data_IF_594880641872
#
_entry.id   IF_594880641872
#
_cell.length_a   1.000
_cell.length_b   1.000
_cell.length_c   1.000
_cell.angle_alpha   90.00
_cell.angle_beta   90.00
_cell.angle_gamma   90.00
#
_symmetry.space_group_name_H-M   'P 1'
#
loop_
_entity.id
_entity.type
_entity.pdbx_description
1 polymer ?
#
# COMPACT_ATOMS: atom_id res chain seq x y z
N UNK A 1 -0.60 2.82 2.26
CA UNK A 1 0.12 1.99 2.13
C UNK A 1 1.41 2.64 3.30
N UNK A 2 2.42 3.68 2.54
CA UNK A 2 3.19 4.67 3.49
C UNK A 2 3.45 4.38 5.21
N UNK A 3 2.02 5.30 5.30
CA UNK A 3 2.08 5.58 6.63
C UNK A 3 1.70 4.54 7.56
N UNK A 4 1.62 3.52 7.26
CA UNK A 4 1.41 1.87 7.88
C UNK A 4 3.04 1.59 8.96
N UNK A 5 4.15 2.18 8.07
CA UNK A 5 5.51 2.01 8.32
C UNK A 5 5.39 3.18 9.50
N UNK A 6 6.19 2.98 10.71
CA UNK A 6 6.43 3.66 11.97
C UNK A 6 7.88 4.10 11.63
N UNK A 7 8.57 5.26 11.92
CA UNK A 7 9.98 5.39 12.02
C UNK A 7 10.54 5.32 13.27
N UNK A 8 11.59 5.14 13.39
CA UNK A 8 12.41 4.84 14.63
C UNK A 8 12.63 6.09 15.19
N UNK A 9 11.90 6.24 16.36
CA UNK A 9 11.59 7.68 17.28
C UNK A 9 12.89 8.47 17.35
N UNK A 10 13.88 7.89 17.10
CA UNK A 10 15.33 9.15 17.14
C UNK A 10 15.24 9.63 15.43
N UNK A 11 14.94 9.30 14.99
CA UNK A 11 14.67 9.55 13.43
C UNK A 11 13.76 10.25 13.30
N UNK A 12 12.38 10.55 13.83
CA UNK A 12 11.18 11.31 13.52
C UNK A 12 11.87 12.82 14.06
N UNK A 13 12.58 12.92 14.59
CA UNK A 13 13.24 14.00 14.35
C UNK A 13 13.83 14.75 13.19
N UNK A 14 14.24 13.97 12.28
CA UNK A 14 14.72 14.78 11.38
C UNK A 14 13.24 14.61 10.63
N UNK A 15 11.96 14.48 10.76
CA UNK A 15 10.38 14.75 10.01
C UNK A 15 9.86 15.87 10.07
N UNK A 16 10.88 16.43 10.94
CA UNK A 16 9.72 18.22 10.75
C UNK A 16 9.18 18.82 10.23
N UNK A 17 8.14 19.40 10.52
CA UNK A 17 7.25 20.22 8.94
C UNK A 17 6.76 21.16 10.00
N UNK A 18 7.07 22.53 9.70
CA UNK A 18 6.52 23.75 10.21
C UNK A 18 5.10 24.26 9.15
N UNK A 19 3.94 24.31 10.25
CA UNK A 19 2.90 24.74 10.14
C UNK A 19 2.48 25.74 10.81
N UNK A 20 1.06 26.77 10.25
CA UNK A 20 0.45 27.65 10.80
C UNK A 20 -0.86 27.85 9.63
N UNK A 21 -2.09 28.10 10.31
CA UNK A 21 -3.83 27.90 9.12
C UNK A 21 -3.43 29.41 8.47
N UNK A 22 -3.02 30.29 9.35
CA UNK A 22 -3.05 32.17 8.83
C UNK A 22 -1.51 32.72 9.57
N UNK A 23 -1.01 33.75 8.27
CA UNK A 23 0.42 34.33 8.56
C UNK A 23 0.24 35.01 9.80
N UNK A 24 -1.23 35.32 10.76
CA UNK A 24 -0.91 35.98 12.05
C UNK A 24 -1.11 35.13 12.85
N UNK A 25 -0.82 33.94 12.51
CA UNK A 25 -1.00 32.54 13.85
C UNK A 25 0.71 31.91 13.97
N UNK A 26 1.06 31.77 15.47
CA UNK A 26 2.08 30.99 15.50
C UNK A 26 2.50 30.05 14.75
N UNK A 27 3.90 29.72 14.23
CA UNK A 27 4.12 28.69 13.94
C UNK A 27 4.50 27.66 14.56
N UNK A 28 3.27 26.63 14.37
CA UNK A 28 3.26 25.10 14.92
C UNK A 28 4.58 24.35 14.51
N UNK A 29 5.11 23.57 15.34
CA UNK A 29 5.94 22.40 14.68
C UNK A 29 5.60 21.18 14.92
N UNK A 30 5.44 20.34 14.24
CA UNK A 30 5.02 18.78 14.43
C UNK A 30 5.99 18.00 13.89
N UNK A 31 5.80 16.99 14.19
CA UNK A 31 7.33 15.53 13.62
C UNK A 31 6.49 14.82 13.15
N UNK A 32 6.49 14.30 11.97
CA UNK A 32 6.22 12.77 11.64
C UNK A 32 6.42 11.55 12.02
N UNK A 33 5.66 10.77 11.90
CA UNK A 33 6.11 9.37 13.17
C UNK A 33 5.91 8.44 12.03
N UNK A 34 5.93 8.42 10.86
CA UNK A 34 5.80 7.25 9.80
C UNK A 34 6.35 7.64 8.55
N UNK A 35 7.06 6.76 7.46
CA UNK A 35 7.59 6.95 6.42
C UNK A 35 6.69 8.01 5.99
N UNK A 36 7.03 8.71 5.29
CA UNK A 36 6.51 9.87 4.24
C UNK A 36 7.12 9.83 3.03
N UNK A 37 5.93 10.51 2.09
CA UNK A 37 6.49 10.59 0.66
C UNK A 37 7.71 11.77 0.95
N UNK A 38 8.94 11.34 -0.49
CA UNK A 38 9.60 12.55 -0.60
C UNK A 38 10.83 12.61 -0.28
N UNK A 39 10.85 11.21 0.71
CA UNK A 39 12.14 10.81 1.34
C UNK A 39 12.99 9.95 0.18
N UNK A 40 14.35 9.99 0.24
CA UNK A 40 15.00 9.31 -0.54
C UNK A 40 14.62 7.62 -0.08
N UNK A 41 14.57 7.18 0.71
CA UNK A 41 14.38 5.75 1.61
C UNK A 41 13.13 5.54 1.59
N UNK A 42 11.90 5.98 1.62
CA UNK A 42 10.99 6.11 1.52
C UNK A 42 10.36 4.40 0.64
N UNK A 43 10.49 4.67 -0.55
CA UNK A 43 10.37 3.02 -1.43
C UNK A 43 10.66 2.37 -1.10
N UNK A 44 12.22 2.73 -1.26
CA UNK A 44 13.21 1.16 -0.54
C UNK A 44 12.61 0.34 0.99
N UNK A 45 12.31 1.13 1.85
CA UNK A 45 11.47 0.85 3.34
C UNK A 45 9.60 0.09 2.55
N UNK A 46 9.19 0.66 2.33
CA UNK A 46 8.15 -0.14 1.57
C UNK A 46 8.07 -1.10 0.90
N UNK A 47 8.99 -1.13 -0.20
CA UNK A 47 9.04 -2.46 -0.74
C UNK A 47 9.80 -3.42 -0.28
N UNK A 48 11.01 -3.14 0.81
CA UNK A 48 11.70 -4.03 1.86
C UNK A 48 10.05 -4.83 2.61
N UNK A 49 9.16 -3.99 3.06
CA UNK A 49 8.23 -4.57 3.78
C UNK A 49 6.91 -5.20 3.12
N UNK A 50 7.12 -4.93 1.53
CA UNK A 50 5.87 -5.80 1.15
C UNK A 50 6.85 -7.02 0.79
N UNK A 51 8.24 -7.15 0.29
CA UNK A 51 8.92 -8.19 0.23
C UNK A 51 8.96 -9.05 1.33
N UNK A 52 9.09 -8.88 2.73
CA UNK A 52 8.71 -9.50 4.11
C UNK A 52 7.35 -10.19 4.07
N UNK A 53 6.47 -9.55 4.19
CA UNK A 53 4.92 -10.04 3.41
C UNK A 53 5.23 -11.16 2.77
N UNK A 54 5.54 -10.93 1.43
CA UNK A 54 5.95 -12.40 0.42
C UNK A 54 6.28 -13.34 1.23
N UNK A 55 7.09 -13.08 1.81
CA UNK A 55 8.02 -14.03 2.43
C UNK A 55 7.17 -14.81 3.47
N UNK A 56 6.25 -14.25 4.62
CA UNK A 56 5.29 -14.92 5.83
C UNK A 56 4.25 -15.00 5.21
N UNK A 57 3.73 -14.27 4.04
CA UNK A 57 2.66 -15.19 3.51
C UNK A 57 2.65 -16.40 2.51
N UNK A 58 3.95 -16.57 2.29
CA UNK A 58 4.35 -17.99 1.54
C UNK A 58 3.35 -19.26 1.54
N UNK A 59 3.54 -19.37 2.70
CA UNK A 59 2.54 -21.32 3.52
C UNK A 59 1.38 -20.74 3.17
N UNK A 60 0.78 -19.99 3.53
CA UNK A 60 -0.83 -19.89 3.36
C UNK A 60 -1.00 -19.12 2.19
N UNK A 61 -0.34 -18.27 1.48
CA UNK A 61 -0.95 -17.63 0.02
C UNK A 61 -0.23 -18.37 -0.69
N UNK A 62 0.37 -19.12 -1.11
CA UNK A 62 1.47 -19.16 -2.43
C UNK A 62 1.35 -18.98 -3.38
N UNK A 63 -0.01 -18.87 -4.15
CA UNK A 63 -0.11 -18.24 -4.80
C UNK A 63 -0.04 -16.70 -5.46
N UNK A 64 -0.26 -16.07 -4.40
CA UNK A 64 0.13 -14.71 -4.28
C UNK A 64 1.16 -13.90 -3.87
N UNK A 65 1.44 -14.65 -2.68
CA UNK A 65 2.68 -14.28 -2.11
C UNK A 65 3.99 -13.88 -3.03
N UNK A 66 4.40 -14.53 -3.83
CA UNK A 66 5.66 -14.33 -5.01
C UNK A 66 4.73 -13.01 -5.52
N UNK A 67 3.76 -12.89 -5.92
CA UNK A 67 3.08 -11.52 -6.90
C UNK A 67 3.46 -10.29 -5.94
N UNK A 68 3.49 -10.30 -4.69
CA UNK A 68 3.42 -9.18 -4.19
C UNK A 68 5.17 -8.70 -4.21
N UNK A 69 5.91 -9.63 -4.17
CA UNK A 69 7.38 -9.14 -4.48
C UNK A 69 7.58 -8.78 -5.72
N UNK A 70 6.80 -9.17 -6.73
CA UNK A 70 7.13 -8.84 -8.03
C UNK A 70 5.99 -7.78 -8.89
N UNK A 71 5.28 -7.82 -8.64
CA UNK A 71 3.69 -6.63 -9.47
C UNK A 71 3.60 -6.05 -8.86
N UNK A 72 4.58 -5.44 -7.99
CA UNK A 72 4.38 -4.08 -7.40
C UNK A 72 5.19 -3.15 -7.68
N UNK A 73 4.75 -2.03 -8.93
CA UNK A 73 5.43 -0.89 -9.39
C UNK A 73 5.01 0.17 -7.78
N UNK A 74 5.97 0.44 -7.50
CA UNK A 74 6.21 1.39 -5.89
C UNK A 74 4.60 0.83 -4.97
N UNK A 75 3.70 1.57 -5.12
CA UNK A 75 2.45 1.66 -4.48
C UNK A 75 1.37 0.92 -5.34
N UNK A 76 1.36 1.24 -7.00
CA UNK A 76 0.61 0.03 -7.67
C UNK A 76 0.61 -0.97 -7.84
N UNK A 77 -0.16 -2.40 -7.65
CA UNK A 77 -0.13 -3.74 -7.90
C UNK A 77 -0.55 -3.92 -9.25
N UNK A 78 0.53 -4.85 -10.31
CA UNK A 78 -0.74 -5.02 -11.40
C UNK A 78 -0.09 -6.08 -11.63
N UNK A 79 -1.04 -7.11 -11.19
CA UNK A 79 -1.19 -8.46 -12.47
C UNK A 79 -2.37 -8.40 -13.03
N UNK A 80 -2.29 -10.05 -13.08
CA UNK A 80 -2.89 -10.72 -14.10
C UNK A 80 -2.96 -12.28 -14.34
N UNK A 81 -3.91 -12.86 -14.98
CA UNK A 81 -4.24 -14.33 -15.28
C UNK A 81 -4.68 -14.86 -16.42
N UNK A 82 -4.45 -16.11 -16.69
CA UNK A 82 -5.09 -16.65 -17.82
C UNK A 82 -6.90 -16.88 -18.13
N UNK A 83 -7.34 -16.83 -16.75
CA UNK A 83 -8.75 -16.92 -16.77
C UNK A 83 -9.44 -16.03 -15.36
N UNK A 84 -10.39 -15.41 -15.65
CA UNK A 84 -11.06 -14.59 -14.49
C UNK A 84 -11.55 -15.13 -13.17
N UNK A 85 -11.33 -16.65 -13.28
CA UNK A 85 -11.48 -17.33 -11.78
C UNK A 85 -9.83 -17.07 -11.19
N UNK A 86 -8.99 -17.34 -11.98
CA UNK A 86 -7.39 -16.98 -11.32
C UNK A 86 -7.30 -15.72 -10.88
N UNK A 87 -7.90 -15.09 -11.75
CA UNK A 87 -7.95 -13.57 -11.34
C UNK A 87 -8.59 -13.07 -10.18
N UNK A 88 -9.65 -13.25 -9.70
CA UNK A 88 -10.20 -13.65 -8.68
C UNK A 88 -10.12 -14.06 -8.01
N UNK A 89 -9.29 -15.43 -7.44
CA UNK A 89 -8.44 -16.12 -6.65
C UNK A 89 -7.31 -15.34 -6.13
N UNK A 90 -6.94 -14.33 -7.12
CA UNK A 90 -5.43 -13.69 -6.84
C UNK A 90 -5.81 -12.73 -6.27
N UNK A 91 -6.80 -11.39 -6.17
CA UNK A 91 -7.30 -10.39 -6.15
C UNK A 91 -7.54 -10.94 -4.53
N UNK A 92 -8.81 -11.88 -3.97
CA UNK A 92 -8.81 -12.14 -2.77
C UNK A 92 -8.04 -12.67 -1.77
N UNK A 93 -7.32 -13.52 -2.26
CA UNK A 93 -5.97 -13.47 -1.47
C UNK A 93 -4.69 -12.20 -1.13
N UNK A 94 -4.79 -11.63 -2.18
CA UNK A 94 -3.99 -10.29 -2.11
C UNK A 94 -4.75 -9.75 -1.09
N UNK A 95 -5.87 -9.18 -0.90
CA UNK A 95 -6.86 -8.56 -0.17
C UNK A 95 -6.33 -8.88 0.86
N UNK A 96 -6.77 -10.08 1.46
CA UNK A 96 -6.43 -11.08 2.67
C UNK A 96 -5.03 -10.95 3.55
N UNK A 97 -4.35 -11.66 2.41
CA UNK A 97 -2.70 -11.36 2.79
C UNK A 97 -2.40 -9.80 3.00
N UNK A 98 -2.58 -8.68 2.76
CA UNK A 98 -2.48 -7.61 2.29
C UNK A 98 -2.90 -6.47 3.88
N UNK A 99 -3.98 -7.28 4.09
CA UNK A 99 -5.12 -6.84 5.29
C UNK A 99 -4.26 -7.47 6.52
N UNK A 100 -3.47 -8.51 6.66
CA UNK A 100 -2.59 -8.78 8.13
C UNK A 100 -1.28 -7.93 7.95
N UNK A 101 -1.09 -6.94 7.05
CA UNK A 101 0.02 -5.95 7.33
C UNK A 101 -0.44 -4.67 7.55
N UNK A 102 -2.11 -4.90 7.13
CA UNK A 102 -2.62 -3.22 7.34
C UNK A 102 -2.29 -2.32 6.10
N UNK A 103 -1.72 -2.86 4.83
CA UNK A 103 -1.49 -2.65 3.81
C UNK A 103 -2.90 -2.57 2.91
N UNK A 104 -3.84 -2.38 2.96
CA UNK A 104 -5.21 -2.32 2.21
C UNK A 104 -4.55 -1.92 0.79
N UNK A 105 -5.15 -2.19 0.04
CA UNK A 105 -5.14 -1.67 -1.19
C UNK A 105 -6.78 -0.87 -1.58
N UNK A 106 -7.09 0.36 -2.24
CA UNK A 106 -8.13 0.53 -2.07
C UNK A 106 -8.48 0.84 -3.99
N UNK A 107 -8.05 1.50 -4.30
CA UNK A 107 -8.39 1.84 -6.12
C UNK A 107 -8.05 0.94 -6.72
N UNK A 108 -9.53 0.17 -7.27
CA UNK A 108 -9.59 -1.23 -8.29
C UNK A 108 -9.53 -0.78 -9.63
N UNK A 109 -9.21 -1.19 -10.49
CA UNK A 109 -9.20 -1.70 -12.13
C UNK A 109 -9.21 -3.07 -12.77
N UNK A 110 -9.93 -2.96 -13.94
CA UNK A 110 -9.78 -4.09 -14.34
C UNK A 110 -9.92 -3.93 -15.89
N UNK A 111 -10.40 -4.88 -16.82
CA UNK A 111 -10.34 -4.91 -18.06
C UNK A 111 -11.44 -5.99 -18.63
N UNK A 112 -12.09 -6.47 -17.28
CA UNK A 112 -13.47 -7.10 -17.10
C UNK A 112 -13.87 -6.72 -15.47
N UNK A 113 -14.86 -5.90 -15.66
CA UNK A 113 -15.60 -5.50 -14.16
C UNK A 113 -16.13 -6.54 -13.51
N UNK A 114 -16.68 -7.84 -14.21
CA UNK A 114 -16.19 -9.22 -13.12
C UNK A 114 -15.38 -9.52 -12.05
N UNK A 115 -14.30 -8.99 -12.72
CA UNK A 115 -13.27 -9.29 -11.59
C UNK A 115 -12.91 -8.34 -10.48
N UNK A 116 -13.73 -7.20 -10.57
CA UNK A 116 -13.86 -6.25 -9.49
C UNK A 116 -14.96 -5.90 -9.17
N UNK A 117 -16.08 -6.14 -9.38
CA UNK A 117 -17.90 -6.14 -9.03
C UNK A 117 -18.20 -6.04 -7.23
N UNK A 118 -17.22 -6.93 -6.72
CA UNK A 118 -17.45 -7.33 -5.15
C UNK A 118 -16.43 -6.24 -4.09
N UNK A 119 -15.13 -5.47 -4.81
CA UNK A 119 -14.49 -4.47 -4.29
C UNK A 119 -14.66 -2.99 -4.47
N UNK A 120 -15.14 -2.79 -5.49
CA UNK A 120 -15.68 -1.33 -5.79
C UNK A 120 -16.53 -0.52 -5.09
N UNK A 121 -17.24 -1.04 -4.09
CA UNK A 121 -18.21 -0.37 -3.90
C UNK A 121 -17.53 -0.31 -2.13
N UNK A 122 -16.31 -0.23 -1.62
CA UNK A 122 -16.11 -0.80 -0.13
C UNK A 122 -14.67 0.53 0.36
N UNK A 123 -14.57 1.22 -0.49
CA UNK A 123 -14.18 2.99 0.70
C UNK A 123 -13.05 3.49 -0.87
N UNK A 124 -13.39 3.70 -2.12
CA UNK A 124 -12.70 5.04 -3.14
C UNK A 124 -13.06 4.69 -4.74
N UNK A 125 -13.24 5.43 -5.39
CA UNK A 125 -13.70 5.42 -6.09
C UNK A 125 -12.49 4.53 -7.33
N UNK A 126 -13.41 4.42 -8.70
CA UNK A 126 -12.32 3.86 -9.36
C UNK A 126 -11.15 4.93 -10.16
N UNK A 127 -10.38 3.86 -10.50
CA UNK A 127 -9.04 4.19 -11.59
C UNK A 127 -9.73 4.52 -12.55
N UNK A 128 -9.97 6.01 -12.60
CA UNK A 128 -10.32 5.90 -14.54
C UNK A 128 -8.62 6.17 -15.11
N UNK A 129 -8.97 5.11 -16.32
CA UNK A 129 -7.61 5.59 -17.38
C UNK A 129 -7.93 6.46 -18.21
#
# INVERSE_FOLDING_TARGET
MYRQIQVYDKHCDYQRILWRKKDNEPIKTYRLTTVTYGTVLASYLVTACLRKLSEIGQGQYPNVAPLIAHDFYMDDFISGAATKKEAIEIRDGLIKLMATAKLELGKWASNDFVIIRDVVDKNDGLVDF
#
